data_IF_694226232416
#
_entry.id   IF_694226232416
#
_cell.length_a   1.000
_cell.length_b   1.000
_cell.length_c   1.000
_cell.angle_alpha   90.00
_cell.angle_beta   90.00
_cell.angle_gamma   90.00
#
_symmetry.space_group_name_H-M   'P 1'
#
loop_
_entity.id
_entity.type
_entity.pdbx_description
1 polymer ?
#
# COMPACT_ATOMS: atom_id res chain seq x y z
N UNK A 1 -84.06 43.11 -32.02
CA UNK A 1 -82.76 42.47 -32.84
C UNK A 1 -82.04 41.36 -32.29
N UNK A 2 -81.77 40.46 -32.64
CA UNK A 2 -80.82 39.07 -32.52
C UNK A 2 -79.68 40.07 -32.27
N UNK A 3 -78.18 39.58 -31.58
CA UNK A 3 -77.50 37.87 -31.68
C UNK A 3 -76.43 37.98 -30.64
N UNK A 4 -76.51 37.44 -29.28
CA UNK A 4 -75.63 36.49 -28.88
C UNK A 4 -74.02 37.14 -28.33
N UNK A 5 -74.02 36.22 -27.18
CA UNK A 5 -72.14 35.83 -26.91
C UNK A 5 -71.13 36.68 -26.24
N UNK A 6 -70.34 36.67 -25.16
CA UNK A 6 -70.11 35.20 -24.92
C UNK A 6 -69.49 35.17 -23.63
N UNK A 7 -69.83 34.16 -22.94
CA UNK A 7 -68.91 33.66 -21.76
C UNK A 7 -66.97 33.35 -22.08
N UNK A 8 -66.75 34.26 -20.86
CA UNK A 8 -65.65 33.78 -20.42
C UNK A 8 -64.98 33.75 -18.73
N UNK A 9 -64.51 32.57 -18.14
CA UNK A 9 -63.83 32.66 -16.73
C UNK A 9 -62.74 33.28 -16.53
N UNK A 10 -62.70 33.63 -16.04
CA UNK A 10 -61.44 33.48 -14.93
C UNK A 10 -61.01 33.43 -13.20
N UNK A 11 -61.31 32.91 -12.54
CA UNK A 11 -60.83 33.21 -11.12
C UNK A 11 -58.86 33.49 -11.35
N UNK A 12 -58.83 34.53 -10.41
CA UNK A 12 -57.54 35.62 -10.37
C UNK A 12 -56.95 34.65 -9.28
N UNK A 13 -56.24 33.21 -9.24
CA UNK A 13 -55.64 32.58 -8.61
C UNK A 13 -54.19 32.84 -8.84
N UNK A 14 -53.64 33.02 -7.38
CA UNK A 14 -52.45 33.85 -6.92
C UNK A 14 -51.56 32.69 -7.79
N UNK A 15 -50.78 33.15 -8.69
CA UNK A 15 -49.47 32.51 -9.43
C UNK A 15 -47.88 33.20 -8.19
N UNK A 16 -48.10 32.25 -6.94
CA UNK A 16 -46.84 31.61 -6.11
C UNK A 16 -46.10 30.82 -6.87
N UNK A 17 -45.40 31.32 -8.00
CA UNK A 17 -44.21 30.07 -8.21
C UNK A 17 -43.72 29.78 -7.17
N UNK A 18 -43.66 28.62 -6.71
CA UNK A 18 -43.00 28.07 -5.60
C UNK A 18 -41.60 26.80 -6.26
N UNK A 19 -40.29 27.78 -6.28
CA UNK A 19 -39.46 27.37 -6.71
C UNK A 19 -38.49 26.03 -5.66
N UNK A 20 -39.01 25.21 -5.75
CA UNK A 20 -38.35 23.76 -5.32
C UNK A 20 -36.72 23.17 -5.53
N UNK A 21 -35.75 24.37 -4.92
CA UNK A 21 -34.59 23.82 -5.12
C UNK A 21 -34.06 22.62 -3.95
N UNK A 22 -34.26 21.26 -4.68
CA UNK A 22 -33.69 20.52 -4.51
C UNK A 22 -31.97 20.43 -3.75
N UNK A 23 -31.43 21.14 -2.80
CA UNK A 23 -30.21 20.99 -2.60
C UNK A 23 -29.99 19.31 -2.27
N UNK A 24 -29.82 18.49 -2.91
CA UNK A 24 -29.46 17.59 -2.72
C UNK A 24 -27.85 17.43 -1.69
N UNK A 25 -28.08 17.54 -0.84
CA UNK A 25 -26.74 17.25 0.32
C UNK A 25 -26.11 16.19 -0.35
N UNK A 26 -25.35 16.19 -1.06
CA UNK A 26 -24.23 14.86 -1.25
C UNK A 26 -23.63 14.71 0.24
N UNK A 27 -24.39 13.94 1.33
CA UNK A 27 -23.35 13.57 2.39
C UNK A 27 -22.38 13.05 2.47
N UNK A 28 -20.93 13.22 1.57
CA UNK A 28 -19.90 12.70 1.61
C UNK A 28 -19.68 11.78 2.93
N UNK A 29 -20.11 10.77 3.03
CA UNK A 29 -19.44 9.49 4.07
C UNK A 29 -18.32 9.66 3.83
N UNK A 30 -17.69 10.95 4.39
CA UNK A 30 -15.87 10.77 4.46
C UNK A 30 -15.66 9.01 5.12
N UNK A 31 -15.27 8.55 4.77
CA UNK A 31 -14.93 6.90 5.39
C UNK A 31 -13.45 7.14 5.72
N UNK A 32 -13.50 6.79 6.92
CA UNK A 32 -12.16 7.57 7.60
C UNK A 32 -11.48 6.59 7.34
N UNK A 33 -9.43 7.42 7.01
CA UNK A 33 -8.73 6.41 7.00
C UNK A 33 -8.06 5.76 8.01
N UNK A 34 -8.19 4.88 8.24
CA UNK A 34 -7.20 3.87 9.38
C UNK A 34 -6.57 3.06 8.98
N UNK A 35 -5.71 2.40 9.92
CA UNK A 35 -4.50 1.31 9.75
C UNK A 35 -4.19 1.19 10.38
N UNK A 36 -4.48 -0.45 11.05
CA UNK A 36 -4.14 -1.49 12.73
C UNK A 36 -3.24 -2.31 12.24
N UNK A 37 -2.27 -2.24 13.10
CA UNK A 37 -1.47 -4.02 13.34
C UNK A 37 -2.29 -4.83 13.85
N UNK A 38 -2.55 -6.26 12.42
CA UNK A 38 -2.98 -7.13 13.62
C UNK A 38 -2.22 -8.28 14.50
N UNK A 39 -3.01 -8.69 15.71
CA UNK A 39 -2.31 -9.31 16.77
C UNK A 39 -2.22 -10.78 16.29
N UNK A 40 -1.56 -11.74 17.03
CA UNK A 40 -1.35 -12.97 16.81
C UNK A 40 -2.75 -13.82 16.55
N UNK A 41 -3.48 -14.22 17.42
CA UNK A 41 -4.80 -14.66 16.90
C UNK A 41 -5.25 -14.51 15.63
N UNK A 42 -5.72 -12.82 15.09
CA UNK A 42 -5.91 -12.71 14.07
C UNK A 42 -4.99 -13.19 12.82
N UNK A 43 -3.68 -13.23 12.66
CA UNK A 43 -2.98 -13.35 11.95
C UNK A 43 -2.77 -15.38 11.58
N UNK A 44 -3.03 -16.21 13.21
CA UNK A 44 -3.32 -17.59 13.10
C UNK A 44 -4.74 -17.39 12.02
N UNK A 45 -5.62 -16.77 12.20
CA UNK A 45 -6.94 -16.98 11.14
C UNK A 45 -6.67 -16.71 9.74
N UNK A 46 -6.05 -15.71 9.53
CA UNK A 46 -5.30 -15.47 8.39
C UNK A 46 -4.83 -16.35 7.43
N UNK A 47 -4.23 -17.34 8.47
CA UNK A 47 -3.19 -18.21 7.98
C UNK A 47 -4.02 -19.58 7.44
N UNK A 48 -4.94 -19.74 8.92
CA UNK A 48 -5.81 -20.97 8.45
C UNK A 48 -6.84 -20.69 7.34
N UNK A 49 -6.93 -19.49 6.72
CA UNK A 49 -8.45 -18.71 5.74
C UNK A 49 -7.29 -19.35 4.31
N UNK A 50 -6.05 -19.58 4.44
CA UNK A 50 -4.96 -19.90 2.88
C UNK A 50 -4.39 -18.58 2.01
N UNK A 51 -4.61 -17.00 3.01
CA UNK A 51 -4.39 -16.03 2.67
C UNK A 51 -2.89 -15.93 1.61
N UNK A 52 -1.70 -16.81 2.86
CA UNK A 52 -0.78 -16.87 2.50
C UNK A 52 0.12 -18.20 2.15
N UNK A 53 1.24 -18.17 1.30
CA UNK A 53 2.13 -19.79 1.13
C UNK A 53 2.69 -19.98 2.12
N UNK A 54 3.61 -18.55 2.71
CA UNK A 54 4.46 -18.76 3.74
C UNK A 54 3.94 -17.84 5.45
N UNK A 55 4.63 -18.36 6.28
CA UNK A 55 4.21 -17.72 7.72
C UNK A 55 4.19 -16.20 7.52
N UNK A 56 2.91 -15.61 8.27
CA UNK A 56 2.80 -14.30 8.09
C UNK A 56 3.71 -13.85 9.17
N UNK A 57 4.67 -12.38 9.10
CA UNK A 57 5.40 -12.17 10.21
C UNK A 57 4.86 -11.14 10.54
N UNK A 58 4.16 -10.14 9.64
CA UNK A 58 3.48 -9.08 10.41
C UNK A 58 2.50 -8.95 9.47
N UNK A 59 0.63 -8.47 10.07
CA UNK A 59 -0.02 -7.93 8.90
C UNK A 59 -0.72 -6.56 10.05
N UNK A 60 -1.22 -6.33 8.45
CA UNK A 60 -1.95 -4.81 8.62
C UNK A 60 -3.53 -4.93 8.27
N UNK A 61 -4.60 -4.23 8.80
CA UNK A 61 -5.76 -4.23 8.09
C UNK A 61 -5.51 -2.32 7.74
N UNK A 62 -6.27 -1.87 6.84
CA UNK A 62 -7.11 -0.84 6.44
C UNK A 62 -8.30 -0.47 5.78
N UNK A 63 -8.53 0.94 5.71
CA UNK A 63 -9.43 1.17 5.25
C UNK A 63 -8.90 2.19 4.30
N UNK A 64 -9.92 2.16 3.06
CA UNK A 64 -9.58 3.16 2.08
C UNK A 64 -10.69 3.44 1.45
N UNK A 65 -11.00 4.07 0.62
CA UNK A 65 -11.84 4.39 -0.71
C UNK A 65 -12.42 3.13 -1.57
N UNK A 66 -11.27 1.99 -1.60
CA UNK A 66 -11.84 0.82 -2.28
C UNK A 66 -12.91 -0.79 -1.08
N UNK A 67 -12.25 -0.21 0.27
CA UNK A 67 -12.61 -0.82 1.06
C UNK A 67 -11.76 -1.52 2.22
N UNK A 68 -12.13 -2.25 3.16
CA UNK A 68 -11.20 -3.41 3.72
C UNK A 68 -10.21 -3.86 3.21
N UNK A 69 -8.66 -3.91 3.27
CA UNK A 69 -8.11 -4.49 2.80
C UNK A 69 -7.04 -4.83 4.04
N UNK A 70 -6.49 -5.93 4.04
CA UNK A 70 -5.25 -7.14 4.91
C UNK A 70 -4.50 -7.05 3.80
N UNK A 71 -3.13 -6.83 4.29
CA UNK A 71 -1.83 -6.63 4.14
C UNK A 71 -1.29 -7.62 5.09
N UNK A 72 -0.68 -8.98 4.46
CA UNK A 72 0.46 -9.58 4.79
C UNK A 72 1.75 -9.61 4.39
N UNK A 73 2.57 -9.82 5.21
CA UNK A 73 4.24 -9.79 5.32
C UNK A 73 4.63 -10.69 5.65
N UNK A 74 5.00 -11.55 4.70
CA UNK A 74 5.63 -13.19 5.09
C UNK A 74 6.92 -13.85 5.01
N UNK A 75 7.53 -14.31 5.66
CA UNK A 75 8.65 -15.11 5.74
C UNK A 75 8.88 -16.16 5.63
N UNK A 76 9.40 -17.43 4.62
CA UNK A 76 9.51 -18.44 4.58
C UNK A 76 9.90 -19.24 5.74
N UNK A 77 10.83 -18.74 6.36
CA UNK A 77 11.29 -19.03 7.67
C UNK A 77 12.25 -20.72 7.62
N UNK A 78 13.00 -20.40 6.58
CA UNK A 78 13.55 -21.76 6.26
C UNK A 78 14.68 -22.48 6.61
N UNK A 79 14.25 -23.66 7.68
CA UNK A 79 15.30 -24.61 8.78
C UNK A 79 16.43 -24.42 8.25
N UNK A 80 17.58 -24.01 9.11
CA UNK A 80 19.06 -24.53 8.75
C UNK A 80 19.36 -24.91 9.66
N UNK A 81 18.71 -25.27 11.23
CA UNK A 81 19.17 -26.17 12.08
C UNK A 81 17.70 -26.79 12.76
N UNK A 82 17.75 -27.37 13.35
CA UNK A 82 16.39 -28.08 14.50
C UNK A 82 15.97 -26.24 15.35
N UNK A 83 16.93 -25.22 15.54
CA UNK A 83 16.40 -23.99 15.93
C UNK A 83 16.82 -22.89 15.52
N UNK A 84 16.70 -23.15 14.32
CA UNK A 84 17.06 -21.58 13.31
C UNK A 84 17.21 -21.68 12.48
N UNK A 85 16.62 -20.54 11.75
CA UNK A 85 15.94 -20.32 10.19
C UNK A 85 16.70 -18.97 9.91
N UNK A 86 16.62 -19.46 8.29
CA UNK A 86 17.05 -18.16 7.84
C UNK A 86 16.01 -17.98 6.63
N UNK A 87 15.28 -16.89 6.55
CA UNK A 87 14.40 -16.26 5.41
C UNK A 87 15.33 -16.46 4.13
N UNK A 88 14.42 -17.33 2.82
CA UNK A 88 15.25 -16.81 1.60
C UNK A 88 14.32 -16.74 0.70
N UNK A 89 13.06 -16.87 1.04
CA UNK A 89 11.86 -16.11 0.19
C UNK A 89 11.13 -14.91 1.26
N UNK A 90 10.48 -13.94 0.53
CA UNK A 90 9.69 -13.14 1.25
C UNK A 90 8.24 -12.86 0.15
N UNK A 91 7.49 -12.86 0.93
CA UNK A 91 5.93 -12.04 -0.44
C UNK A 91 5.06 -11.10 0.94
N UNK A 92 4.64 -9.96 0.41
CA UNK A 92 3.72 -8.99 0.48
C UNK A 92 2.49 -9.39 -0.37
N UNK A 93 1.75 -9.75 0.62
CA UNK A 93 -0.04 -9.64 -0.38
C UNK A 93 -1.11 -9.33 0.24
N UNK A 94 -1.91 -8.17 -0.84
CA UNK A 94 -2.95 -7.15 -0.12
C UNK A 94 -3.68 -8.05 -0.71
N UNK A 95 -4.79 -7.82 0.11
CA UNK A 95 -6.22 -8.76 -0.09
C UNK A 95 -7.06 -7.91 0.10
N UNK A 96 -8.26 -8.27 -0.42
CA UNK A 96 -9.87 -7.81 0.25
C UNK A 96 -10.63 -8.59 0.34
N UNK A 97 -11.35 -9.01 1.61
CA UNK A 97 -12.63 -9.86 2.15
C UNK A 97 -13.40 -9.75 1.10
N UNK A 98 -13.90 -10.84 0.58
CA UNK A 98 -15.17 -11.39 -0.88
C UNK A 98 -15.71 -12.55 -0.44
N UNK A 99 -16.91 -12.32 0.25
CA UNK A 99 -17.69 -13.12 0.55
C UNK A 99 -17.39 -14.38 0.99
N UNK A 100 -16.47 -14.55 2.27
CA UNK A 100 -16.16 -15.44 2.41
C UNK A 100 -15.20 -16.42 2.11
N UNK A 101 -14.05 -15.24 1.55
CA UNK A 101 -12.52 -15.28 1.01
C UNK A 101 -11.96 -14.43 0.52
N UNK A 102 -10.89 -14.52 0.06
CA UNK A 102 -9.73 -13.44 -0.07
C UNK A 102 -9.55 -12.78 -1.90
N UNK A 103 -10.25 -11.86 -2.47
CA UNK A 103 -9.48 -11.46 -3.40
C UNK A 103 -8.12 -10.18 -3.49
N UNK A 104 -7.23 -11.21 -4.17
CA UNK A 104 -6.04 -10.73 -4.40
C UNK A 104 -6.04 -9.27 -4.77
N UNK A 105 -5.22 -7.66 -4.61
CA UNK A 105 -5.23 -6.98 -5.22
C UNK A 105 -4.17 -6.90 -5.82
N UNK A 106 -2.69 -7.31 -5.11
CA UNK A 106 -1.40 -7.43 -5.53
C UNK A 106 -0.35 -7.68 -4.60
N UNK A 107 0.20 -8.32 -5.67
CA UNK A 107 1.48 -9.38 -4.72
C UNK A 107 3.15 -8.84 -4.66
N UNK A 108 3.43 -8.82 -3.65
CA UNK A 108 5.39 -8.44 -4.07
C UNK A 108 6.25 -10.17 -3.44
N UNK A 109 6.46 -10.52 -4.52
CA UNK A 109 7.76 -11.58 -4.16
C UNK A 109 9.25 -11.55 -4.44
N UNK A 110 10.26 -11.66 -3.73
CA UNK A 110 11.53 -11.66 -3.82
C UNK A 110 12.19 -12.81 -2.87
N UNK A 111 13.42 -13.02 -3.60
CA UNK A 111 14.12 -13.94 -2.60
C UNK A 111 15.75 -13.64 -2.68
N UNK A 112 16.66 -14.45 -2.21
CA UNK A 112 17.63 -14.25 -2.40
C UNK A 112 18.52 -14.23 -3.95
N UNK A 113 19.84 -13.09 -3.74
CA UNK A 113 20.39 -13.67 -4.72
C UNK A 113 21.53 -14.31 -4.23
N UNK A 114 22.03 -15.48 -4.89
CA UNK A 114 23.47 -16.26 -4.54
C UNK A 114 24.17 -15.83 -5.31
N UNK A 115 24.11 -15.33 -6.54
CA UNK A 115 25.48 -14.79 -7.41
C UNK A 115 25.90 -13.70 -6.48
N UNK A 116 25.50 -12.81 -5.68
CA UNK A 116 25.79 -11.44 -5.09
C UNK A 116 26.04 -12.09 -3.34
N UNK A 117 25.91 -13.58 -3.41
CA UNK A 117 26.14 -14.10 -1.88
C UNK A 117 25.12 -13.65 -0.88
N UNK A 118 23.56 -13.24 -0.83
CA UNK A 118 22.84 -12.99 -0.39
C UNK A 118 22.52 -14.15 0.26
N UNK A 119 22.33 -14.34 1.76
CA UNK A 119 21.90 -15.57 3.02
C UNK A 119 20.96 -15.57 3.70
N UNK A 120 20.15 -14.05 3.66
CA UNK A 120 18.99 -13.97 4.56
C UNK A 120 17.85 -12.18 3.89
N UNK A 121 17.06 -12.66 3.93
CA UNK A 121 15.87 -11.44 3.28
C UNK A 121 14.39 -11.06 3.87
N UNK A 122 14.59 -10.17 4.47
CA UNK A 122 13.78 -9.91 5.39
C UNK A 122 13.35 -8.44 5.59
N UNK A 123 11.71 -8.22 5.75
CA UNK A 123 11.12 -7.23 6.16
C UNK A 123 11.53 -6.29 6.80
N UNK A 124 12.23 -4.59 6.86
CA UNK A 124 12.20 -3.88 7.88
C UNK A 124 11.31 -3.04 8.14
N UNK A 125 10.05 -3.81 8.93
CA UNK A 125 8.92 -3.15 9.93
C UNK A 125 9.15 -2.01 9.95
N UNK A 126 9.84 -1.27 10.97
CA UNK A 126 10.15 0.23 11.52
C UNK A 126 10.29 0.85 10.35
N UNK A 127 10.67 0.87 8.76
CA UNK A 127 10.38 1.62 7.92
C UNK A 127 8.98 1.54 7.15
N UNK A 128 8.03 0.76 7.78
CA UNK A 128 6.96 0.45 7.32
C UNK A 128 6.05 1.60 7.42
N UNK A 129 5.07 1.84 6.21
CA UNK A 129 4.03 2.83 6.56
C UNK A 129 2.68 2.28 5.26
N UNK A 130 1.39 2.57 6.39
CA UNK A 130 0.22 2.46 5.50
C UNK A 130 -0.71 3.37 5.79
N UNK A 131 -0.54 4.59 5.14
CA UNK A 131 -0.94 5.99 5.23
C UNK A 131 -1.56 6.30 4.04
N UNK A 132 -2.58 7.61 3.62
CA UNK A 132 -2.69 8.39 2.48
C UNK A 132 -1.93 9.17 2.97
N UNK A 133 -0.94 9.12 1.61
CA UNK A 133 0.06 9.91 1.84
C UNK A 133 -0.05 11.56 0.63
N UNK A 134 -1.07 11.14 -0.37
CA UNK A 134 -0.85 12.25 -1.18
C UNK A 134 -2.37 12.80 -0.62
N UNK A 135 -3.39 12.31 0.09
CA UNK A 135 -4.44 12.91 0.73
C UNK A 135 -5.80 12.63 -0.66
N UNK A 136 -5.85 11.46 -0.91
CA UNK A 136 -6.61 11.26 -2.29
C UNK A 136 -7.40 10.40 -1.67
N UNK A 137 -7.68 9.86 -0.59
CA UNK A 137 -8.35 8.46 0.03
C UNK A 137 -7.99 7.12 -0.28
N UNK A 138 -6.82 6.94 -1.06
CA UNK A 138 -6.57 5.58 -1.59
C UNK A 138 -5.60 5.39 -0.19
N UNK A 139 -4.81 4.34 0.38
CA UNK A 139 -3.52 4.14 0.83
C UNK A 139 -3.04 3.64 -0.12
N UNK A 140 -1.37 4.43 0.47
CA UNK A 140 -0.36 4.05 -0.31
C UNK A 140 0.72 3.90 0.96
N UNK A 141 0.61 2.28 0.75
CA UNK A 141 1.64 1.18 1.59
C UNK A 141 3.26 2.08 1.25
N UNK A 142 3.77 1.88 1.86
CA UNK A 142 5.62 1.75 1.63
C UNK A 142 6.18 0.51 2.02
N UNK A 143 6.87 -0.47 1.67
CA UNK A 143 7.33 -1.42 1.89
C UNK A 143 8.76 -1.86 2.33
N UNK A 144 9.46 -1.69 3.12
CA UNK A 144 11.13 -1.88 3.44
C UNK A 144 11.32 -3.36 3.40
N UNK A 145 12.37 -3.71 2.54
CA UNK A 145 13.08 -4.99 2.80
C UNK A 145 14.32 -5.00 2.64
N UNK A 146 15.14 -5.83 3.27
CA UNK A 146 16.45 -5.83 2.84
C UNK A 146 17.47 -7.24 2.75
N UNK A 147 18.65 -7.51 2.12
CA UNK A 147 19.20 -8.79 2.29
C UNK A 147 20.51 -8.60 2.95
N UNK A 148 21.03 -9.61 3.67
CA UNK A 148 22.83 -9.86 4.23
C UNK A 148 22.87 -11.13 3.49
N UNK A 149 24.47 -10.68 3.85
CA UNK A 149 25.76 -11.76 3.53
C UNK A 149 25.67 -13.02 4.79
N UNK A 150 27.00 -13.32 4.57
CA UNK A 150 27.42 -14.42 5.76
C UNK A 150 27.93 -13.54 7.05
N UNK A 151 28.44 -12.32 6.80
CA UNK A 151 29.12 -11.37 7.39
C UNK A 151 28.06 -10.41 7.73
N UNK A 152 27.14 -10.59 8.20
CA UNK A 152 25.60 -9.66 8.44
C UNK A 152 25.90 -8.12 7.64
N UNK A 153 26.64 -8.32 6.41
CA UNK A 153 26.53 -7.00 5.80
C UNK A 153 25.32 -7.06 4.64
N UNK A 154 24.74 -5.71 4.47
CA UNK A 154 23.47 -5.49 3.68
C UNK A 154 24.28 -5.16 2.70
N UNK A 155 23.74 -5.82 1.72
CA UNK A 155 23.66 -6.24 0.00
C UNK A 155 22.58 -5.54 -0.94
N UNK A 156 21.20 -5.29 -0.22
CA UNK A 156 20.30 -5.38 -1.37
C UNK A 156 19.41 -4.65 -0.19
N UNK A 157 18.72 -3.48 -0.05
CA UNK A 157 17.36 -2.83 -0.22
C UNK A 157 16.79 -2.37 -1.47
N UNK A 158 15.34 -2.63 -1.06
CA UNK A 158 14.19 -2.29 -1.59
C UNK A 158 13.40 -1.44 -1.06
N UNK A 159 12.85 -0.55 -1.48
CA UNK A 159 11.76 0.09 -1.11
C UNK A 159 10.68 0.51 -2.43
N UNK A 160 9.44 -0.11 -1.83
CA UNK A 160 8.42 -0.12 -2.66
C UNK A 160 7.14 0.41 -1.91
N UNK A 161 6.78 1.55 -3.14
CA UNK A 161 5.30 1.89 -3.00
C UNK A 161 4.19 1.32 -3.59
N UNK A 162 2.86 0.88 -3.39
CA UNK A 162 2.33 0.60 -4.25
C UNK A 162 0.90 2.12 -3.83
N UNK A 163 0.78 2.63 -5.46
CA UNK A 163 0.02 3.71 -5.82
C UNK A 163 -1.14 3.21 -6.74
N UNK A 164 -2.61 3.24 -6.08
CA UNK A 164 -3.66 3.15 -7.00
C UNK A 164 -3.21 1.01 -7.90
N UNK A 165 -2.86 0.26 -6.78
CA UNK A 165 -2.22 -1.36 -7.07
C UNK A 165 -1.42 -1.23 -8.35
N UNK A 166 -0.23 -0.12 -8.40
CA UNK A 166 0.80 -0.31 -9.07
C UNK A 166 2.10 0.56 -8.28
N UNK A 167 2.84 -0.94 -8.74
CA UNK A 167 4.07 -0.99 -7.49
C UNK A 167 5.38 0.01 -8.41
N UNK A 168 6.04 0.85 -7.29
CA UNK A 168 7.18 1.81 -7.32
C UNK A 168 7.82 1.56 -6.70
N UNK A 169 9.48 1.10 -7.18
CA UNK A 169 10.55 0.62 -6.42
C UNK A 169 11.63 1.63 -6.95
N UNK A 170 12.23 1.45 -5.55
CA UNK A 170 13.80 1.84 -5.15
C UNK A 170 14.50 0.59 -5.19
N UNK A 171 15.41 0.41 -6.23
CA UNK A 171 16.12 -0.68 -5.47
C UNK A 171 17.82 -0.45 -5.70
N UNK A 172 18.67 -0.85 -4.62
CA UNK A 172 19.92 -0.46 -4.11
C UNK A 172 20.41 -1.68 -4.07
N UNK A 173 21.58 -1.65 -4.69
CA UNK A 173 22.95 -2.89 -4.12
C UNK A 173 24.17 -2.31 -3.27
N UNK A 174 24.22 -2.50 -2.29
CA UNK A 174 25.17 -1.97 -1.06
C UNK A 174 26.84 -3.01 -1.59
N UNK A 175 27.71 -2.30 -1.36
CA UNK A 175 29.10 -2.90 -1.16
C UNK A 175 30.33 -1.91 -1.07
N UNK A 176 31.36 -2.42 -0.85
CA UNK A 176 32.36 -1.46 -0.34
C UNK A 176 32.70 -0.90 -1.54
N UNK A 177 33.02 -1.31 -2.77
CA UNK A 177 33.83 -1.05 -3.80
C UNK A 177 32.51 0.30 -4.63
N UNK A 178 32.42 1.64 -5.05
CA UNK A 178 31.90 2.14 -5.16
C UNK A 178 31.29 1.80 -6.92
N UNK A 179 31.73 1.01 -7.88
CA UNK A 179 31.55 -0.07 -9.08
C UNK A 179 30.59 -0.65 -8.89
N UNK A 180 30.31 -1.69 -7.71
CA UNK A 180 29.10 -2.16 -7.43
C UNK A 180 27.91 -1.69 -6.89
N UNK A 181 28.14 -0.48 -6.20
CA UNK A 181 26.50 0.12 -5.88
C UNK A 181 25.97 0.82 -6.98
N UNK A 182 24.61 0.57 -6.41
CA UNK A 182 23.51 1.09 -8.19
C UNK A 182 22.42 1.39 -6.69
N UNK A 183 21.68 2.71 -7.33
CA UNK A 183 20.59 3.13 -6.60
C UNK A 183 19.42 3.29 -7.75
N UNK A 184 18.78 2.60 -8.24
CA UNK A 184 17.49 2.69 -9.13
C UNK A 184 16.07 3.03 -8.91
N UNK A 185 15.76 3.67 -9.42
CA UNK A 185 14.07 4.40 -8.77
C UNK A 185 13.39 3.65 -10.51
N UNK A 186 12.53 3.60 -9.86
CA UNK A 186 11.39 2.66 -11.09
C UNK A 186 11.31 3.80 -12.28
N UNK A 187 11.55 3.45 -13.37
CA UNK A 187 11.57 3.99 -14.62
C UNK A 187 9.74 5.12 -14.88
N UNK A 188 8.92 4.79 -14.18
CA UNK A 188 7.89 5.49 -13.82
C UNK A 188 7.79 6.40 -12.80
N UNK A 189 9.24 5.96 -11.72
CA UNK A 189 8.62 7.13 -10.47
C UNK A 189 8.02 8.23 -10.62
N UNK A 190 8.53 9.10 -12.04
CA UNK A 190 7.98 10.11 -11.80
C UNK A 190 6.73 10.53 -12.11
N UNK A 191 5.80 9.28 -12.14
CA UNK A 191 4.55 9.52 -12.00
C UNK A 191 3.87 9.62 -10.65
N UNK A 192 4.54 9.23 -9.70
CA UNK A 192 3.88 9.50 -8.39
C UNK A 192 3.40 10.38 -8.19
N UNK A 193 2.86 11.05 -7.55
CA UNK A 193 2.46 12.03 -6.44
C UNK A 193 3.06 12.48 -5.61
N UNK A 194 3.55 14.10 -6.24
CA UNK A 194 4.71 14.77 -5.43
C UNK A 194 4.97 14.77 -3.88
N UNK A 195 3.45 14.63 -3.09
CA UNK A 195 3.63 13.60 -1.59
C UNK A 195 4.50 12.79 -1.34
N UNK A 196 4.35 12.24 -1.95
CA UNK A 196 4.42 10.27 -2.30
C UNK A 196 6.13 10.10 -2.28
N UNK A 197 6.41 11.10 -3.48
CA UNK A 197 8.17 10.88 -4.08
C UNK A 197 8.69 11.39 -2.68
N UNK A 198 8.38 13.00 -1.96
CA UNK A 198 8.77 13.47 -1.11
C UNK A 198 8.96 12.65 0.12
N UNK A 199 7.90 12.06 0.60
CA UNK A 199 8.13 10.67 1.71
C UNK A 199 8.71 9.92 1.56
N UNK A 200 8.90 9.05 0.13
CA UNK A 200 9.71 7.91 0.08
C UNK A 200 11.73 8.77 0.41
N UNK A 201 11.90 9.65 -0.53
CA UNK A 201 13.32 10.28 -0.68
C UNK A 201 13.53 10.61 1.29
N UNK A 202 12.34 10.71 1.80
CA UNK A 202 12.96 11.63 3.36
C UNK A 202 12.75 9.76 4.26
N UNK A 203 12.34 8.77 4.20
CA UNK A 203 12.72 7.81 4.36
C UNK A 203 14.17 6.88 3.47
N UNK A 204 14.48 7.47 2.66
CA UNK A 204 15.83 6.89 2.04
C UNK A 204 16.55 7.62 2.70
N UNK A 205 16.25 8.75 3.27
CA UNK A 205 17.74 9.48 4.20
C UNK A 205 17.48 8.99 5.77
N UNK A 206 16.38 8.87 6.14
CA UNK A 206 15.98 8.29 7.18
C UNK A 206 17.15 6.93 7.44
N UNK A 207 16.91 6.02 6.42
CA UNK A 207 17.36 4.53 6.27
C UNK A 207 18.68 4.69 6.17
N UNK A 208 19.31 5.59 5.49
CA UNK A 208 21.09 5.86 5.30
C UNK A 208 21.45 5.97 6.38
N UNK A 209 21.03 6.76 7.27
CA UNK A 209 21.29 7.44 8.79
C UNK A 209 21.18 5.86 9.67
N UNK A 210 20.07 5.55 10.07
CA UNK A 210 20.06 4.34 10.77
C UNK A 210 20.15 3.36 10.51
N UNK A 211 21.01 2.76 9.32
CA UNK A 211 21.28 1.58 8.70
C UNK A 211 22.72 1.76 8.68
N UNK A 212 23.33 2.80 8.73
CA UNK A 212 24.66 3.42 8.09
C UNK A 212 24.73 2.66 6.69
N UNK A 213 24.09 3.37 5.78
CA UNK A 213 24.02 2.78 4.87
C UNK A 213 24.19 4.12 3.22
N UNK A 214 24.96 4.02 1.89
CA UNK A 214 25.02 5.05 0.98
C UNK A 214 23.97 5.24 0.38
N UNK A 215 23.25 4.16 -0.17
CA UNK A 215 22.32 4.24 -0.74
C UNK A 215 22.32 4.73 -1.95
N UNK A 216 22.87 5.02 -3.23
CA UNK A 216 23.07 6.04 -3.93
C UNK A 216 23.52 5.26 -5.04
N UNK A 217 23.93 5.58 -6.50
CA UNK A 217 25.09 5.44 -7.23
C UNK A 217 26.18 5.49 -6.79
N UNK A 218 27.15 4.53 -7.09
CA UNK A 218 28.27 3.98 -7.11
C UNK A 218 29.35 5.62 -8.02
#
# INVERSE_FOLDING_TARGET
>A
MNIFGLQNDNSIMKNSILLLFFFYTTFGFSQKISSFILNKEQIVQLEADGLSDFPIYRAYEFQNKTGVCELVLCENQKSISKKDTLNTKIQAICAMNDHGGFRERWRINDLIDTAEAEKNIWFWTKYFSAQDLDGDGYMDPVIVYGTRDENDEIKRVKIITVYKDKKYAIRAVECDLDDCRSFKKDANWKLLPQKIQVYINQLVVKIRKEQNLLLKDG
#
